data_IF_569377342967
#
_entry.id   IF_569377342967
#
_cell.length_a   1.000
_cell.length_b   1.000
_cell.length_c   1.000
_cell.angle_alpha   90.00
_cell.angle_beta   90.00
_cell.angle_gamma   90.00
#
_symmetry.space_group_name_H-M   'P 1'
#
loop_
_entity.id
_entity.type
_entity.pdbx_description
1 polymer ?
#
# COMPACT_ATOMS: atom_id res chain seq x y z
N UNK A 1 12.09 -3.93 10.57
CA UNK A 1 10.75 -4.44 10.16
C UNK A 1 9.71 -2.90 10.21
N UNK A 2 9.01 -2.85 9.44
CA UNK A 2 8.17 -1.74 9.44
C UNK A 2 6.54 -1.74 10.13
N UNK A 3 6.51 -1.19 10.93
CA UNK A 3 5.15 -1.41 12.00
C UNK A 3 4.76 0.03 11.97
N UNK A 4 3.69 -0.34 10.60
CA UNK A 4 2.43 -0.01 10.72
C UNK A 4 1.39 0.14 11.67
N UNK A 5 0.61 1.22 12.07
CA UNK A 5 -0.12 1.23 12.82
C UNK A 5 -1.80 1.44 12.33
N UNK A 6 -2.94 0.73 12.73
CA UNK A 6 -4.07 0.89 12.40
C UNK A 6 -4.79 1.13 13.46
N UNK A 7 -6.31 0.74 13.60
CA UNK A 7 -7.39 0.81 14.57
C UNK A 7 -8.34 -0.05 14.00
N UNK A 8 -8.79 -1.11 14.99
CA UNK A 8 -9.85 -2.17 15.10
C UNK A 8 -11.40 -1.22 15.00
N UNK A 9 -12.06 -1.49 14.32
CA UNK A 9 -13.11 -1.16 14.37
C UNK A 9 -13.99 -2.11 14.95
N UNK A 10 -14.36 -1.79 15.63
CA UNK A 10 -15.09 -2.81 17.30
C UNK A 10 -15.91 -1.83 17.99
N UNK A 11 -16.99 -1.65 17.58
CA UNK A 11 -18.14 -0.56 18.81
C UNK A 11 -17.99 -0.72 19.97
N UNK A 12 -17.28 -2.00 20.73
CA UNK A 12 -17.82 -2.35 22.07
C UNK A 12 -16.48 -2.97 22.57
N UNK A 13 -15.32 -2.56 22.41
CA UNK A 13 -14.54 -2.73 23.33
C UNK A 13 -14.27 -1.82 24.25
N UNK A 14 -14.25 -2.70 25.63
CA UNK A 14 -14.23 -1.83 27.36
C UNK A 14 -12.69 -1.76 27.32
N UNK A 15 -11.71 -1.44 26.69
CA UNK A 15 -10.46 -1.44 26.91
C UNK A 15 -9.72 -0.32 26.42
N UNK A 16 -10.45 0.31 25.61
CA UNK A 16 -9.69 1.60 25.10
C UNK A 16 -8.96 0.94 23.76
N UNK A 17 -8.79 1.83 22.78
CA UNK A 17 -8.27 1.89 21.51
C UNK A 17 -6.66 1.05 21.71
N UNK A 18 -7.06 -0.05 21.26
CA UNK A 18 -5.43 -0.38 21.30
C UNK A 18 -5.06 -0.47 19.50
N UNK A 19 -3.15 -0.34 19.41
CA UNK A 19 -3.04 -0.08 18.06
C UNK A 19 -2.60 -1.10 17.69
N UNK A 20 -3.24 -1.72 16.37
CA UNK A 20 -2.95 -2.80 15.67
C UNK A 20 -1.67 -2.29 14.84
N UNK A 21 -0.48 -3.64 15.16
CA UNK A 21 0.88 -3.56 14.31
C UNK A 21 0.85 -4.44 12.77
N UNK A 22 1.20 -3.76 12.28
CA UNK A 22 1.68 -4.52 10.66
C UNK A 22 2.78 -5.14 10.57
N UNK A 23 3.26 -5.90 10.12
CA UNK A 23 4.88 -6.03 9.73
C UNK A 23 5.21 -5.85 8.54
N UNK A 24 4.47 -5.67 7.50
CA UNK A 24 4.80 -4.66 6.14
C UNK A 24 3.19 -4.46 5.62
N UNK A 25 3.47 -3.49 4.09
CA UNK A 25 2.20 -2.59 3.47
C UNK A 25 1.28 -3.66 3.16
N UNK A 26 1.93 -5.00 2.53
CA UNK A 26 0.73 -6.30 2.54
C UNK A 26 -0.42 -6.59 3.60
N UNK A 27 0.37 -6.78 4.51
CA UNK A 27 -0.71 -6.77 5.41
C UNK A 27 -1.88 -5.57 5.99
N UNK A 28 -1.42 -4.63 5.95
CA UNK A 28 -2.20 -3.81 6.75
C UNK A 28 -3.02 -3.34 5.05
N UNK A 29 -2.60 -3.76 3.80
CA UNK A 29 -3.70 -3.64 2.84
C UNK A 29 -4.84 -4.97 2.52
N UNK A 30 -4.39 -5.88 3.14
CA UNK A 30 -5.04 -7.12 3.11
C UNK A 30 -5.89 -6.59 4.22
N UNK A 31 -5.47 -6.35 5.27
CA UNK A 31 -6.51 -6.50 6.32
C UNK A 31 -7.66 -5.24 6.28
N UNK A 32 -7.14 -3.99 5.82
CA UNK A 32 -8.04 -2.97 5.20
C UNK A 32 -9.12 -3.65 4.04
N UNK A 33 -8.62 -4.35 3.26
CA UNK A 33 -9.53 -5.14 1.81
C UNK A 33 -10.51 -6.06 3.01
N UNK A 34 -10.19 -6.40 3.91
CA UNK A 34 -10.96 -8.04 4.79
C UNK A 34 -12.04 -6.91 5.64
N UNK A 35 -11.74 -5.83 5.80
CA UNK A 35 -12.40 -4.67 7.02
C UNK A 35 -13.81 -3.98 5.78
N UNK A 36 -13.47 -3.71 4.97
CA UNK A 36 -14.12 -2.60 4.16
C UNK A 36 -15.61 -4.04 3.36
N UNK A 37 -15.65 -5.47 3.48
CA UNK A 37 -16.58 -6.58 3.61
C UNK A 37 -16.85 -7.35 4.95
N UNK A 38 -16.54 -6.36 6.05
CA UNK A 38 -16.81 -6.98 7.21
C UNK A 38 -16.37 -8.26 7.82
N UNK A 39 -15.12 -8.45 7.04
CA UNK A 39 -14.98 -10.03 6.97
C UNK A 39 -13.92 -10.35 8.27
N UNK A 40 -14.61 -10.17 9.21
CA UNK A 40 -13.52 -10.15 10.72
C UNK A 40 -12.56 -11.33 10.66
N UNK A 41 -13.25 -12.49 10.02
CA UNK A 41 -12.41 -13.40 10.58
C UNK A 41 -10.84 -13.43 9.26
N UNK A 42 -11.60 -13.08 8.47
CA UNK A 42 -10.38 -12.92 7.26
C UNK A 42 -8.88 -11.98 8.01
N UNK A 43 -9.57 -10.76 8.47
CA UNK A 43 -8.61 -9.77 9.31
C UNK A 43 -7.79 -10.46 10.61
N UNK A 44 -8.20 -11.15 11.18
CA UNK A 44 -7.93 -12.12 12.15
C UNK A 44 -7.09 -13.12 11.82
N UNK A 45 -6.93 -13.78 10.40
CA UNK A 45 -6.05 -14.47 9.92
C UNK A 45 -4.98 -14.02 9.41
N UNK A 46 -5.54 -13.01 8.54
CA UNK A 46 -4.31 -11.70 8.20
C UNK A 46 -3.13 -11.42 9.75
N UNK A 47 -3.98 -11.10 10.15
CA UNK A 47 -3.20 -10.15 11.38
C UNK A 47 -2.01 -11.26 11.74
N UNK A 48 -2.59 -12.55 11.95
CA UNK A 48 -1.88 -13.95 12.62
C UNK A 48 -0.85 -14.64 11.81
N UNK A 49 -0.79 -13.75 10.57
CA UNK A 49 0.56 -14.27 9.40
C UNK A 49 1.50 -12.87 8.99
N UNK A 50 3.01 -13.61 9.07
CA UNK A 50 3.98 -12.72 8.74
C UNK A 50 4.73 -12.49 7.80
N UNK A 51 4.07 -14.22 6.82
CA UNK A 51 4.36 -14.15 5.25
C UNK A 51 3.29 -13.11 4.34
N UNK A 52 4.30 -12.18 3.62
CA UNK A 52 3.19 -11.23 2.98
C UNK A 52 2.41 -12.61 1.57
N UNK A 53 3.35 -13.97 0.81
CA UNK A 53 2.16 -14.74 0.17
C UNK A 53 1.26 -14.68 0.70
N UNK A 54 1.50 -15.10 2.39
CA UNK A 54 -0.23 -15.61 2.73
C UNK A 54 -0.72 -14.78 2.68
N UNK A 55 -0.43 -13.40 3.40
CA UNK A 55 -1.49 -12.20 3.54
C UNK A 55 -2.12 -11.86 2.30
N UNK A 56 -1.38 -12.23 1.38
CA UNK A 56 -2.31 -11.51 -0.21
C UNK A 56 -3.03 -12.84 -0.75
N UNK A 57 -2.65 -13.94 -0.49
CA UNK A 57 -3.62 -15.19 -0.44
C UNK A 57 -4.92 -15.23 -0.03
N UNK A 58 -5.02 -14.69 1.37
CA UNK A 58 -5.89 -14.86 2.35
C UNK A 58 -7.16 -13.54 2.09
N UNK A 59 -6.07 -12.13 1.58
CA UNK A 59 -6.73 -10.91 1.12
C UNK A 59 -7.75 -11.34 -0.22
N UNK A 60 -7.21 -12.20 -1.11
CA UNK A 60 -8.22 -12.90 -2.51
C UNK A 60 -8.78 -13.64 -1.80
N UNK A 61 -9.26 -14.25 -0.39
CA UNK A 61 -10.11 -14.79 -0.03
C UNK A 61 -10.92 -14.20 1.15
N UNK A 62 -11.30 -12.88 0.92
CA UNK A 62 -11.86 -12.11 1.60
C UNK A 62 -14.02 -12.13 1.71
N UNK A 63 -14.64 -12.38 2.42
CA UNK A 63 -15.85 -13.10 1.61
C UNK A 63 -16.59 -11.61 1.39
N UNK A 64 -17.28 -11.89 0.79
CA UNK A 64 -18.06 -10.89 0.44
C UNK A 64 -17.15 -9.42 -0.63
N UNK A 65 -16.32 -10.00 -1.06
CA UNK A 65 -15.42 -9.51 -1.84
C UNK A 65 -15.88 -8.97 -3.27
N UNK A 66 -16.59 -7.73 -3.27
CA UNK A 66 -16.83 -6.83 -4.88
C UNK A 66 -15.73 -5.86 -5.11
N UNK A 67 -15.64 -6.28 -6.54
CA UNK A 67 -14.31 -6.16 -7.41
C UNK A 67 -14.29 -4.66 -7.39
N UNK A 68 -15.52 -4.42 -7.74
CA UNK A 68 -15.97 -2.77 -8.15
C UNK A 68 -15.71 -1.72 -6.65
N UNK A 69 -16.54 -2.78 -5.75
CA UNK A 69 -16.11 -1.37 -4.46
C UNK A 69 -15.19 -1.49 -3.81
N UNK A 70 -14.22 -2.52 -4.14
CA UNK A 70 -12.76 -2.21 -3.79
C UNK A 70 -11.74 -1.73 -4.68
N UNK A 71 -11.90 -1.61 -6.19
CA UNK A 71 -11.34 -1.01 -6.98
C UNK A 71 -11.26 0.48 -6.39
N UNK A 72 -12.99 0.68 -5.97
CA UNK A 72 -12.80 2.09 -5.93
C UNK A 72 -12.08 3.20 -4.34
N UNK A 73 -11.27 2.22 -3.76
CA UNK A 73 -10.84 2.54 -2.38
C UNK A 73 -9.09 2.10 -2.63
N UNK A 74 -8.56 1.11 -3.34
CA UNK A 74 -7.78 0.19 -3.25
C UNK A 74 -6.27 1.32 -3.26
N UNK A 75 -6.50 2.39 -3.93
CA UNK A 75 -5.43 3.30 -4.71
C UNK A 75 -5.22 3.72 -3.22
N UNK A 76 -6.23 3.99 -2.62
CA UNK A 76 -6.23 5.35 -1.29
C UNK A 76 -5.20 4.23 0.07
N UNK A 77 -5.59 3.35 -0.18
CA UNK A 77 -5.36 2.33 1.08
C UNK A 77 -3.79 2.13 0.77
N UNK A 78 -3.49 1.83 -0.37
CA UNK A 78 -2.48 1.75 -0.97
C UNK A 78 -1.31 2.75 -0.64
N UNK A 79 -1.87 4.40 -0.79
CA UNK A 79 -1.27 5.60 -0.41
C UNK A 79 -1.26 5.70 0.70
N UNK A 80 -2.26 4.95 1.35
CA UNK A 80 -2.18 5.05 3.28
C UNK A 80 -1.02 4.31 4.12
N UNK A 81 -1.00 2.81 3.57
CA UNK A 81 0.04 2.05 4.14
C UNK A 81 1.26 2.20 3.45
N UNK A 82 1.46 3.32 2.29
CA UNK A 82 2.85 3.76 2.21
C UNK A 82 2.97 4.75 2.61
N UNK A 83 2.28 5.66 3.07
CA UNK A 83 2.71 7.20 4.06
C UNK A 83 2.75 6.24 5.06
N UNK A 84 2.01 5.36 6.08
CA UNK A 84 2.86 4.98 7.46
C UNK A 84 3.97 4.66 6.77
N UNK A 85 4.68 3.65 6.17
CA UNK A 85 6.07 3.30 6.08
C UNK A 85 7.04 3.86 5.68
N UNK A 86 6.34 4.94 5.57
CA UNK A 86 7.82 5.97 4.82
C UNK A 86 8.03 6.82 6.03
N UNK A 87 7.06 7.36 6.25
CA UNK A 87 7.08 8.36 7.25
C UNK A 87 7.40 7.64 8.71
N UNK A 88 7.00 6.22 8.81
CA UNK A 88 7.46 5.85 10.31
C UNK A 88 9.02 5.72 10.00
N UNK A 89 9.73 5.35 8.82
CA UNK A 89 10.94 4.96 8.95
C UNK A 89 11.64 6.13 8.11
N UNK A 90 12.62 7.16 8.90
CA UNK A 90 13.63 8.01 8.35
C UNK A 90 14.00 7.52 7.26
N UNK A 91 14.76 6.50 6.91
CA UNK A 91 15.83 5.71 6.26
C UNK A 91 14.89 5.32 5.01
N UNK A 92 14.08 4.93 4.92
CA UNK A 92 13.28 4.59 3.75
C UNK A 92 12.55 6.09 3.39
N UNK A 93 12.32 7.09 4.08
CA UNK A 93 11.98 8.22 4.05
C UNK A 93 12.88 9.10 3.42
N UNK A 94 14.22 8.79 3.41
CA UNK A 94 15.20 9.74 2.80
C UNK A 94 15.54 9.17 1.45
N UNK A 95 15.56 7.64 1.06
CA UNK A 95 15.73 7.00 -0.19
C UNK A 95 14.50 7.79 -1.22
N UNK A 96 12.80 7.68 -0.46
CA UNK A 96 11.72 7.90 -1.80
C UNK A 96 11.80 9.50 -1.90
N UNK A 97 12.33 10.72 -0.74
CA UNK A 97 12.33 11.62 -1.45
C UNK A 97 13.73 12.27 -2.54
N UNK A 98 15.00 11.35 -2.08
CA UNK A 98 16.00 11.25 -3.12
C UNK A 98 15.69 10.89 -4.57
N UNK A 99 14.40 10.26 -4.90
CA UNK A 99 14.19 10.21 -5.83
C UNK A 99 13.94 11.29 -6.81
N UNK A 100 13.50 12.27 -6.20
CA UNK A 100 13.30 13.78 -6.38
C UNK A 100 12.15 13.71 -7.17
N UNK A 101 12.30 14.40 -8.53
CA UNK A 101 10.87 14.48 -9.46
C UNK A 101 10.82 13.55 -9.96
N UNK A 102 11.89 12.55 -10.15
CA UNK A 102 11.70 11.15 -11.11
C UNK A 102 10.21 10.37 -11.48
N UNK A 103 9.80 10.36 -12.14
CA UNK A 103 8.89 9.26 -12.35
C UNK A 103 9.54 8.10 -11.55
N UNK A 104 8.30 7.36 -10.47
CA UNK A 104 8.73 6.00 -10.50
C UNK A 104 7.63 4.71 -11.23
N UNK A 105 8.48 3.81 -11.50
CA UNK A 105 7.80 2.72 -12.22
C UNK A 105 8.10 1.22 -11.63
N UNK A 106 7.35 1.01 -11.23
CA UNK A 106 6.65 -0.63 -11.00
C UNK A 106 6.49 -1.67 -12.21
N UNK A 107 7.96 -1.96 -12.70
CA UNK A 107 8.72 -2.99 -13.80
C UNK A 107 8.08 -4.51 -13.39
N UNK A 108 6.46 -4.79 -12.88
CA UNK A 108 6.01 -6.01 -13.15
C UNK A 108 5.25 -6.35 -14.18
N UNK A 109 6.06 -6.82 -15.21
CA UNK A 109 5.56 -7.58 -16.26
C UNK A 109 4.42 -8.37 -16.45
N UNK A 110 3.58 -8.91 -15.44
CA UNK A 110 2.38 -9.81 -15.43
C UNK A 110 1.25 -8.66 -14.79
N UNK A 111 1.70 -7.92 -14.26
CA UNK A 111 0.79 -6.49 -13.72
C UNK A 111 0.64 -5.54 -14.47
N UNK A 112 -0.48 -4.98 -15.16
CA UNK A 112 -0.57 -4.16 -16.02
C UNK A 112 -1.57 -2.93 -14.81
N UNK A 113 -2.06 -3.21 -13.45
CA UNK A 113 -3.21 -2.52 -12.96
C UNK A 113 -2.10 -1.33 -11.63
N UNK A 114 -0.86 -2.06 -11.12
CA UNK A 114 -0.17 -1.83 -10.07
C UNK A 114 1.14 -1.91 -10.78
N UNK A 115 1.50 -2.39 -12.11
CA UNK A 115 2.39 -2.14 -12.98
C UNK A 115 2.21 -1.72 -14.14
N UNK A 116 3.99 -1.28 -14.66
CA UNK A 116 3.86 -1.10 -16.22
C UNK A 116 3.49 -1.64 -16.94
N UNK A 117 3.70 -3.52 -16.80
CA UNK A 117 3.07 -4.51 -17.74
C UNK A 117 4.22 -4.84 -18.65
N UNK A 118 5.63 -4.42 -17.84
CA UNK A 118 6.73 -4.75 -18.37
C UNK A 118 7.90 -4.66 -17.45
N UNK A 119 9.36 -5.59 -17.43
CA UNK A 119 10.30 -5.58 -16.94
C UNK A 119 11.10 -4.47 -17.18
N UNK A 120 12.05 -3.82 -16.38
CA UNK A 120 12.67 -2.77 -16.25
C UNK A 120 13.42 -2.40 -17.90
N UNK A 121 13.88 -4.14 -18.25
CA UNK A 121 14.92 -3.75 -19.84
C UNK A 121 14.17 -3.66 -20.70
N UNK A 122 12.86 -4.24 -20.62
CA UNK A 122 11.40 -4.54 -22.04
C UNK A 122 11.27 -2.74 -21.95
N UNK A 123 10.84 -1.73 -20.53
CA UNK A 123 10.49 -0.33 -20.48
C UNK A 123 11.63 0.45 -21.33
N UNK A 124 12.67 -0.11 -20.91
CA UNK A 124 14.15 0.89 -21.35
C UNK A 124 13.81 0.91 -22.71
N UNK A 125 13.74 0.22 -23.46
CA UNK A 125 13.58 -0.52 -24.85
C UNK A 125 12.28 -0.06 -25.52
N UNK A 126 11.30 0.44 -25.08
CA UNK A 126 10.44 0.78 -25.86
C UNK A 126 10.14 2.54 -26.28
N UNK A 127 10.08 2.56 -27.33
CA UNK A 127 9.81 4.14 -27.63
C UNK A 127 9.38 5.37 -27.08
N UNK A 128 8.30 4.60 -26.36
CA UNK A 128 7.46 5.46 -25.44
C UNK A 128 6.89 4.76 -24.69
N UNK A 129 5.76 5.58 -23.63
CA UNK A 129 5.58 4.69 -22.29
C UNK A 129 3.82 4.33 -22.71
N UNK A 130 3.19 4.99 -23.52
CA UNK A 130 1.99 4.69 -23.93
C UNK A 130 1.24 3.26 -23.77
N UNK A 131 2.27 2.46 -24.27
CA UNK A 131 1.78 0.62 -23.54
C UNK A 131 1.74 -0.10 -22.40
N UNK A 132 2.19 0.93 -21.44
CA UNK A 132 2.59 1.08 -20.74
C UNK A 132 0.91 0.77 -19.84
N UNK A 133 0.81 -0.18 -18.70
CA UNK A 133 -0.41 -0.33 -17.92
C UNK A 133 -0.38 0.81 -16.69
N UNK A 134 -1.25 0.90 -15.85
CA UNK A 134 -1.61 2.09 -15.09
C UNK A 134 -0.41 2.59 -14.11
N UNK A 135 0.33 1.52 -14.47
CA UNK A 135 1.26 1.84 -12.81
C UNK A 135 0.75 3.07 -11.09
N UNK A 136 -0.27 2.08 -10.84
CA UNK A 136 -0.79 2.45 -9.67
C UNK A 136 0.13 2.29 -8.59
N UNK A 137 1.03 1.72 -8.36
CA UNK A 137 2.19 1.59 -7.28
C UNK A 137 3.26 2.58 -7.45
N UNK A 138 3.49 2.71 -8.48
CA UNK A 138 4.35 3.97 -9.10
C UNK A 138 4.09 5.68 -8.93
N UNK A 139 2.59 5.38 -9.40
CA UNK A 139 1.45 6.79 -8.63
C UNK A 139 1.43 6.87 -7.25
N UNK A 140 1.13 5.76 -6.50
CA UNK A 140 1.29 6.00 -5.16
C UNK A 140 2.29 6.50 -4.39
N UNK A 141 3.43 6.25 -4.64
CA UNK A 141 4.71 6.30 -4.21
C UNK A 141 5.25 7.22 -4.49
N UNK A 142 4.29 8.33 -5.15
CA UNK A 142 5.12 9.64 -5.80
C UNK A 142 4.20 10.57 -5.14
N UNK A 143 2.88 10.00 -4.90
CA UNK A 143 1.69 10.73 -3.59
C UNK A 143 2.52 11.21 -2.47
N UNK A 144 3.39 9.75 -2.30
CA UNK A 144 3.93 9.77 -0.87
C UNK A 144 4.86 10.76 -0.87
N UNK A 145 5.60 10.72 -2.02
CA UNK A 145 6.77 11.49 -1.66
C UNK A 145 6.31 12.54 -1.38
N UNK A 146 5.14 13.62 -2.34
CA UNK A 146 4.68 14.77 -2.48
C UNK A 146 4.48 15.26 -1.31
N UNK A 147 3.54 14.76 -0.31
CA UNK A 147 2.87 14.41 0.97
C UNK A 147 4.13 14.91 2.07
N UNK A 148 4.79 13.63 2.07
CA UNK A 148 6.37 13.71 3.19
C UNK A 148 7.15 14.56 3.18
N UNK A 149 7.40 15.56 1.47
CA UNK A 149 8.10 16.72 1.20
C UNK A 149 7.31 18.15 1.80
N UNK A 150 6.02 18.28 1.52
CA UNK A 150 5.39 19.01 2.57
C UNK A 150 5.25 19.30 3.85
N UNK A 151 4.82 17.98 4.60
CA UNK A 151 5.29 17.85 6.16
C UNK A 151 6.72 17.93 6.93
N UNK A 152 7.81 18.19 5.89
CA UNK A 152 9.20 18.53 5.71
C UNK A 152 8.56 19.99 5.89
N UNK A 153 8.51 20.92 4.95
CA UNK A 153 8.42 22.10 4.26
C UNK A 153 7.61 22.77 5.81
N UNK A 154 6.79 22.29 6.38
CA UNK A 154 5.84 22.53 7.53
C UNK A 154 6.15 22.82 8.36
N UNK A 155 7.11 21.87 8.65
CA UNK A 155 8.00 21.39 10.15
C UNK A 155 9.22 22.30 10.03
N UNK A 156 9.57 23.26 9.18
CA UNK A 156 11.01 24.01 8.92
C UNK A 156 10.47 25.20 9.62
N UNK A 157 8.94 26.01 9.15
CA UNK A 157 8.41 26.62 9.65
C UNK A 157 8.18 27.36 11.09
#
# INVERSE_FOLDING_TARGET
MSRLVGHAIDEDDPHGWQPIHFTCTEQFMMYCKAGRFRDTETQRRILATHDPKEQKRLGRLTRGLEAASWDAIKSDVVVAGNLAKFGQNPHLKSILLATGDRLLAEAASQDRVWGIGFTADEAARLPSRERWGENRLGKALMEVRTRLRREEEDAVD
#
